data_IF_148922318103
#
_entry.id   IF_148922318103
#
_cell.length_a   1.000
_cell.length_b   1.000
_cell.length_c   1.000
_cell.angle_alpha   90.00
_cell.angle_beta   90.00
_cell.angle_gamma   90.00
#
_symmetry.space_group_name_H-M   'P 1'
#
loop_
_entity.id
_entity.type
_entity.pdbx_description
1 polymer ?
#
# COMPACT_ATOMS: atom_id res chain seq x y z
N UNK A 1 -2.77 9.58 -16.49
CA UNK A 1 -3.26 8.42 -16.49
C UNK A 1 -3.39 8.42 -14.69
N UNK A 2 -4.70 8.04 -13.78
CA UNK A 2 -4.30 8.00 -12.70
C UNK A 2 -3.93 7.03 -12.03
N UNK A 3 -2.59 7.03 -10.80
CA UNK A 3 -1.38 6.37 -10.25
C UNK A 3 -2.10 6.70 -9.21
N UNK A 4 -2.56 5.71 -8.14
CA UNK A 4 -2.49 5.98 -6.76
C UNK A 4 -1.35 5.71 -5.72
N UNK A 5 -1.33 6.43 -4.61
CA UNK A 5 0.01 6.81 -3.55
C UNK A 5 0.29 5.24 -3.23
N UNK A 6 -0.48 4.63 -3.02
CA UNK A 6 -0.21 3.06 -2.52
C UNK A 6 0.33 2.39 -3.57
N UNK A 7 0.33 2.11 -5.18
CA UNK A 7 0.58 1.34 -6.19
C UNK A 7 1.94 2.43 -6.18
N UNK A 8 2.43 3.54 -6.12
CA UNK A 8 3.65 4.61 -5.98
C UNK A 8 4.50 3.88 -5.55
N UNK A 9 3.96 3.79 -4.39
CA UNK A 9 4.82 3.44 -3.27
C UNK A 9 5.51 2.49 -3.03
N UNK A 10 4.75 1.27 -3.58
CA UNK A 10 4.89 -0.19 -3.79
C UNK A 10 6.04 -0.57 -5.01
N UNK A 11 5.74 0.50 -6.04
CA UNK A 11 6.63 0.40 -7.47
C UNK A 11 8.92 1.03 -6.62
N UNK A 12 8.39 1.73 -6.03
CA UNK A 12 9.16 2.61 -5.18
C UNK A 12 10.08 1.69 -4.24
N UNK A 13 8.98 0.81 -3.27
CA UNK A 13 9.72 -0.44 -3.03
C UNK A 13 10.06 -1.94 -3.67
N UNK A 14 10.13 -1.87 -4.61
CA UNK A 14 10.48 -2.74 -5.82
C UNK A 14 10.10 -3.84 -5.82
N UNK A 15 10.32 -4.80 -6.58
CA UNK A 15 10.63 -6.40 -6.42
C UNK A 15 11.28 -6.82 -5.07
N UNK A 16 11.01 -8.25 -4.38
CA UNK A 16 11.87 -8.78 -3.13
C UNK A 16 11.50 -10.52 -3.62
N UNK A 17 11.85 -11.31 -2.76
CA UNK A 17 11.24 -12.10 -2.11
C UNK A 17 10.44 -12.34 -1.73
N UNK A 18 9.78 -11.57 -0.53
CA UNK A 18 8.87 -11.77 0.11
C UNK A 18 7.55 -10.56 0.23
N UNK A 19 6.25 -10.82 0.57
CA UNK A 19 5.27 -9.69 0.25
C UNK A 19 5.95 -8.46 0.98
N UNK A 20 4.89 -7.66 0.17
CA UNK A 20 5.55 -6.03 0.79
C UNK A 20 3.73 -5.59 1.14
N UNK A 21 3.51 -5.36 2.05
CA UNK A 21 2.08 -4.30 2.66
C UNK A 21 2.66 -2.85 2.51
N UNK A 22 1.82 -2.07 1.70
CA UNK A 22 2.17 -0.58 1.49
C UNK A 22 1.41 0.00 2.52
N UNK A 23 1.47 0.82 3.78
CA UNK A 23 0.52 1.33 4.82
C UNK A 23 0.51 2.71 4.97
N UNK A 24 -0.14 3.31 4.31
CA UNK A 24 -0.59 4.76 4.76
C UNK A 24 -1.55 5.23 6.42
N UNK A 25 -0.70 6.14 7.03
CA UNK A 25 -1.60 6.13 8.01
C UNK A 25 -2.94 7.15 7.86
N UNK A 26 -4.14 7.16 8.16
CA UNK A 26 -5.12 7.62 7.98
C UNK A 26 -5.95 8.13 9.35
N UNK A 27 -6.47 9.05 9.85
CA UNK A 27 -6.86 9.43 10.53
C UNK A 27 -7.90 8.58 11.56
N UNK A 28 -7.79 8.80 12.49
CA UNK A 28 -8.97 8.04 13.39
C UNK A 28 -8.31 6.31 13.78
N UNK A 29 -6.88 5.78 13.92
CA UNK A 29 -6.48 4.46 14.04
C UNK A 29 -6.76 3.64 12.85
N UNK A 30 -7.36 4.17 11.92
CA UNK A 30 -7.15 3.06 10.47
C UNK A 30 -5.95 3.34 9.55
N UNK A 31 -5.84 2.67 8.68
CA UNK A 31 -4.69 2.57 7.60
C UNK A 31 -5.17 2.58 6.05
N UNK A 32 -4.85 3.11 5.36
CA UNK A 32 -4.93 3.13 4.22
C UNK A 32 -3.67 1.83 3.63
N UNK A 33 -4.54 0.53 3.15
CA UNK A 33 -3.20 -0.11 3.26
C UNK A 33 -3.54 -1.38 2.13
N UNK A 34 -2.73 -2.02 1.47
CA UNK A 34 -2.84 -2.94 0.27
C UNK A 34 -1.49 -4.04 0.35
N UNK A 35 -1.83 -5.13 0.32
CA UNK A 35 -0.72 -5.97 0.39
C UNK A 35 -0.53 -6.21 -0.96
N UNK A 36 0.96 -6.35 -1.51
CA UNK A 36 1.43 -6.46 -2.87
C UNK A 36 2.45 -8.22 -2.59
N UNK A 37 2.33 -8.63 -3.71
CA UNK A 37 2.76 -9.68 -4.17
C UNK A 37 4.43 -9.50 -4.15
N UNK A 38 5.53 -10.52 -4.55
CA UNK A 38 6.74 -10.29 -4.26
C UNK A 38 7.25 -9.56 -5.56
N UNK A 39 6.62 -10.12 -6.58
CA UNK A 39 6.84 -9.41 -7.94
C UNK A 39 5.95 -7.79 -8.04
N UNK A 40 5.71 -7.19 -6.88
CA UNK A 40 4.57 -5.89 -7.18
C UNK A 40 3.51 -6.10 -7.62
N UNK A 41 2.67 -6.89 -8.05
CA UNK A 41 1.54 -6.92 -8.12
C UNK A 41 0.38 -7.23 -6.89
N UNK A 42 -0.18 -6.64 -6.88
CA UNK A 42 -1.47 -6.18 -5.70
C UNK A 42 -1.90 -7.31 -5.55
N UNK A 43 -1.97 -7.92 -4.30
CA UNK A 43 -3.11 -8.75 -3.66
C UNK A 43 -4.31 -8.15 -3.12
N UNK A 44 -5.65 -8.12 -3.52
CA UNK A 44 -6.66 -7.91 -3.09
C UNK A 44 -7.10 -6.48 -3.62
N UNK A 45 -7.71 -6.05 -3.19
CA UNK A 45 -8.35 -4.65 -2.79
C UNK A 45 -7.48 -3.69 -1.78
N UNK A 46 -7.12 -2.46 -2.39
CA UNK A 46 -6.95 -1.28 -1.23
C UNK A 46 -8.17 -1.46 -0.06
N UNK A 47 -7.87 -1.13 0.71
CA UNK A 47 -8.67 -0.74 1.64
C UNK A 47 -8.40 0.69 3.29
N UNK A 48 -9.41 0.48 4.13
CA UNK A 48 -9.41 0.90 5.25
C UNK A 48 -9.11 -0.16 6.25
N UNK A 49 -7.86 -0.44 6.96
CA UNK A 49 -7.54 -1.65 8.55
C UNK A 49 -7.25 -1.30 9.44
N UNK A 50 -7.32 -1.44 10.79
CA UNK A 50 -6.05 -1.43 11.62
C UNK A 50 -4.95 -1.96 11.51
N UNK A 51 -3.68 -1.55 12.16
CA UNK A 51 -2.31 -2.55 12.07
C UNK A 51 -2.79 -3.62 12.27
N UNK A 52 -3.69 -3.83 13.11
CA UNK A 52 -3.85 -5.37 13.70
C UNK A 52 -4.68 -6.28 12.64
N UNK A 53 -5.48 -5.91 12.40
CA UNK A 53 -6.42 -6.30 11.01
C UNK A 53 -5.03 -6.70 9.92
N UNK A 54 -4.37 -5.94 9.73
CA UNK A 54 -3.61 -5.53 8.37
C UNK A 54 -2.69 -6.64 8.28
N UNK A 55 -2.29 -6.71 9.68
CA UNK A 55 -0.85 -7.91 9.81
C UNK A 55 -1.66 -9.09 9.55
N UNK A 56 -2.61 -9.51 10.60
CA UNK A 56 -3.44 -10.65 11.05
C UNK A 56 -3.33 -11.25 9.04
N UNK A 57 -3.70 -10.73 8.20
CA UNK A 57 -3.76 -11.04 7.02
C UNK A 57 -2.98 -11.56 5.82
N UNK A 58 -1.68 -11.13 6.68
CA UNK A 58 -0.41 -11.32 6.05
C UNK A 58 -0.44 -12.62 5.33
N UNK A 59 0.26 -13.03 4.17
CA UNK A 59 0.13 -13.89 3.31
C UNK A 59 1.53 -15.22 3.50
N UNK A 60 2.16 -14.00 4.75
CA UNK A 60 3.69 -14.94 5.67
C UNK A 60 3.98 -14.83 6.71
N UNK A 61 5.11 -15.42 6.85
CA UNK A 61 5.23 -14.91 8.43
C UNK A 61 6.34 -13.95 8.54
N UNK A 62 6.89 -13.60 7.63
CA UNK A 62 8.13 -12.82 7.05
C UNK A 62 7.73 -11.88 6.00
N UNK A 63 7.37 -10.66 6.07
CA UNK A 63 6.92 -9.31 4.77
C UNK A 63 7.75 -8.10 4.95
N UNK A 64 7.84 -7.47 4.01
CA UNK A 64 8.30 -6.30 4.30
C UNK A 64 7.07 -4.96 4.29
N UNK A 65 6.91 -4.04 4.75
CA UNK A 65 6.53 -2.83 5.05
C UNK A 65 6.97 -1.46 4.58
N UNK A 66 6.32 -0.57 3.84
CA UNK A 66 6.35 0.87 3.31
C UNK A 66 5.35 2.06 3.30
N UNK A 67 5.49 3.22 3.67
CA UNK A 67 4.32 4.12 3.49
C UNK A 67 4.99 3.86 5.08
N UNK A 68 4.13 5.69 5.55
CA UNK A 68 4.37 6.74 6.71
C UNK A 68 4.08 5.73 7.84
N UNK A 69 2.88 4.83 7.92
CA UNK A 69 2.49 4.02 9.33
C UNK A 69 3.15 2.72 9.53
N UNK A 70 4.85 2.51 8.53
CA UNK A 70 5.57 1.42 8.80
C UNK A 70 6.09 1.16 10.56
N UNK A 71 6.48 2.03 11.08
CA UNK A 71 6.72 1.95 12.91
C UNK A 71 4.78 1.60 12.95
N UNK A 72 4.19 1.68 13.22
CA UNK A 72 2.79 0.91 13.80
C UNK A 72 2.09 -0.36 13.02
N UNK A 73 2.60 -0.45 12.15
CA UNK A 73 2.72 -2.17 11.26
C UNK A 73 3.82 -2.65 12.07
N UNK A 74 5.30 -2.64 12.10
CA UNK A 74 6.19 -3.18 12.93
C UNK A 74 5.39 -3.78 14.87
N UNK A 75 4.71 -2.61 15.36
CA UNK A 75 4.44 -3.24 16.44
C UNK A 75 3.55 -4.08 16.77
N UNK A 76 2.25 -4.03 15.42
CA UNK A 76 1.16 -5.01 15.49
C UNK A 76 2.32 -6.05 15.00
N UNK A 77 2.98 -6.66 13.86
CA UNK A 77 3.56 -7.79 13.58
C UNK A 77 4.30 -8.49 14.75
N UNK A 78 5.02 -7.36 15.61
CA UNK A 78 5.29 -7.94 16.64
C UNK A 78 4.83 -8.94 17.92
N UNK A 79 3.49 -8.18 18.11
CA UNK A 79 2.46 -8.86 18.96
C UNK A 79 1.53 -9.78 18.23
N UNK A 80 1.75 -10.16 16.79
CA UNK A 80 1.51 -11.12 16.22
C UNK A 80 2.15 -12.38 16.32
N UNK A 81 3.64 -12.24 16.43
CA UNK A 81 4.25 -13.23 16.69
C UNK A 81 5.02 -13.43 15.10
N UNK A 82 5.10 -12.10 14.00
CA UNK A 82 5.42 -12.01 12.75
C UNK A 82 6.40 -10.87 12.71
N UNK A 83 7.49 -11.24 11.77
CA UNK A 83 8.75 -10.15 11.46
C UNK A 83 8.39 -9.34 9.79
N UNK A 84 8.60 -8.25 10.69
CA UNK A 84 8.49 -7.03 9.68
C UNK A 84 9.23 -6.10 9.13
N UNK A 85 9.69 -5.83 7.96
CA UNK A 85 11.37 -5.31 7.94
C UNK A 85 10.61 -3.98 6.61
N UNK A 86 11.10 -2.62 7.33
CA UNK A 86 10.75 -1.41 7.14
C UNK A 86 11.62 -1.17 5.80
N UNK A 87 10.93 -0.95 4.40
CA UNK A 87 11.45 -0.65 3.30
C UNK A 87 11.96 0.62 3.26
N UNK A 88 13.12 0.99 3.66
CA UNK A 88 13.55 2.62 3.48
C UNK A 88 13.34 3.66 2.53
N UNK A 89 13.01 5.01 2.91
CA UNK A 89 13.03 6.18 1.89
C UNK A 89 11.56 6.03 1.09
N UNK A 90 10.70 4.87 1.35
CA UNK A 90 9.21 5.20 1.03
C UNK A 90 8.48 5.40 1.89
N UNK A 91 8.38 6.46 2.19
CA UNK A 91 6.97 7.01 3.32
C UNK A 91 6.22 7.58 2.20
N UNK A 92 6.21 8.13 1.13
CA UNK A 92 5.77 8.98 0.69
C UNK A 92 5.79 8.71 -0.45
N UNK A 93 4.71 8.58 -1.91
CA UNK A 93 4.69 8.70 -2.96
C UNK A 93 6.08 9.34 -3.81
N UNK A 94 6.65 8.43 -4.49
CA UNK A 94 7.95 8.93 -5.65
C UNK A 94 7.28 9.14 -6.86
N UNK A 95 7.71 10.73 -7.33
CA UNK A 95 7.70 11.15 -8.75
C UNK A 95 7.81 10.44 -9.20
N UNK A 96 9.14 9.75 -9.30
CA UNK A 96 9.75 9.22 -10.47
C UNK A 96 8.55 7.99 -11.03
N UNK A 97 8.48 7.22 -10.18
CA UNK A 97 7.49 5.77 -9.96
C UNK A 97 5.94 6.25 -10.40
N UNK A 98 5.72 7.23 -10.16
CA UNK A 98 4.57 7.62 -10.83
C UNK A 98 4.90 7.96 -12.25
N UNK A 99 5.76 8.60 -12.32
CA UNK A 99 5.90 8.46 -14.48
C UNK A 99 6.34 7.66 -14.86
N UNK A 100 6.88 6.37 -14.26
CA UNK A 100 7.25 5.30 -14.83
C UNK A 100 6.18 4.38 -15.57
N UNK A 101 5.50 4.32 -14.15
CA UNK A 101 3.92 3.92 -13.87
C UNK A 101 2.90 4.53 -14.76
N UNK A 102 2.62 5.41 -14.68
CA UNK A 102 1.93 6.58 -16.30
C UNK A 102 2.47 6.27 -17.31
N UNK A 103 3.48 6.35 -17.60
CA UNK A 103 4.13 6.01 -19.22
C UNK A 103 3.78 4.52 -19.26
N UNK A 104 3.85 3.73 -18.69
CA UNK A 104 3.38 1.84 -19.08
C UNK A 104 2.12 1.82 -18.81
N UNK A 105 1.26 2.26 -18.07
CA UNK A 105 -0.51 2.70 -18.34
C UNK A 105 -0.94 3.28 -19.64
N UNK A 106 -0.17 4.09 -19.97
CA UNK A 106 -0.18 5.19 -21.15
C UNK A 106 0.04 3.71 -22.34
N UNK A 107 1.27 3.03 -22.67
CA UNK A 107 1.34 2.54 -23.74
C UNK A 107 0.68 1.16 -23.71
N UNK A 108 -0.13 0.77 -23.05
CA UNK A 108 -1.18 -0.10 -23.15
C UNK A 108 -2.59 0.14 -23.33
N UNK A 109 -2.79 1.63 -23.33
CA UNK A 109 -4.24 2.07 -23.37
C UNK A 109 -4.91 2.27 -22.59
N UNK A 110 -4.46 2.06 -21.09
CA UNK A 110 -5.39 1.76 -19.88
C UNK A 110 -5.57 3.41 -19.60
N UNK A 111 -6.29 4.52 -20.19
CA UNK A 111 -6.95 5.66 -19.98
C UNK A 111 -8.13 5.55 -18.81
N UNK A 112 -8.24 7.04 -18.58
CA UNK A 112 -9.35 7.35 -17.60
C UNK A 112 -9.21 8.28 -16.54
N UNK A 113 -10.38 8.97 -16.05
CA UNK A 113 -10.90 10.20 -15.68
C UNK A 113 -10.18 10.14 -13.96
N UNK A 114 -9.31 11.04 -13.97
CA UNK A 114 -8.75 11.88 -12.66
C UNK A 114 -9.35 11.84 -11.47
N UNK A 115 -9.60 10.94 -10.90
CA UNK A 115 -10.64 10.85 -9.23
C UNK A 115 -10.26 10.41 -8.41
N UNK A 116 -10.73 10.90 -7.37
CA UNK A 116 -9.95 10.35 -5.85
C UNK A 116 -10.31 9.20 -5.91
N UNK A 117 -9.66 8.50 -4.94
CA UNK A 117 -9.90 6.87 -4.40
C UNK A 117 -10.90 6.97 -3.37
N UNK A 118 -12.25 6.82 -3.03
CA UNK A 118 -12.65 7.13 -2.05
C UNK A 118 -13.13 5.50 -1.19
N UNK A 119 -12.11 5.25 0.13
CA UNK A 119 -12.36 4.21 0.59
C UNK A 119 -13.32 4.02 1.83
N UNK A 120 -13.78 5.06 1.71
CA UNK A 120 -15.90 5.24 2.51
C UNK A 120 -16.20 5.23 1.68
N UNK A 121 -17.36 4.85 1.64
CA UNK A 121 -18.57 5.37 0.97
C UNK A 121 -19.02 6.63 1.68
N UNK A 122 -19.96 7.52 0.56
CA UNK A 122 -19.82 9.07 0.91
C UNK A 122 -21.05 8.77 1.65
N UNK A 123 -20.83 9.42 3.18
CA UNK A 123 -22.13 9.94 3.86
C UNK A 123 -23.05 10.72 3.30
N UNK A 124 -24.55 9.62 3.12
CA UNK A 124 -25.76 10.29 2.82
C UNK A 124 -25.96 11.11 3.72
N UNK A 125 -26.24 13.00 3.37
CA UNK A 125 -26.86 13.40 4.14
C UNK A 125 -27.90 13.46 4.01
N UNK A 126 -29.06 12.54 4.84
CA UNK A 126 -30.12 12.75 5.01
C UNK A 126 -31.03 13.99 5.79
#
# INVERSE_FOLDING_TARGET
>A
MPIDSITAIAHSAGNSNIPLLVALDNKNGNLACQWFANNGRPIGELCLRTAAEAVSLSPTISFRVAGNASETIILAAIEAKKTAYIVERCDVPDIRSIAILATDRLAIGADGPLRPVYLRPPVSLN
#
